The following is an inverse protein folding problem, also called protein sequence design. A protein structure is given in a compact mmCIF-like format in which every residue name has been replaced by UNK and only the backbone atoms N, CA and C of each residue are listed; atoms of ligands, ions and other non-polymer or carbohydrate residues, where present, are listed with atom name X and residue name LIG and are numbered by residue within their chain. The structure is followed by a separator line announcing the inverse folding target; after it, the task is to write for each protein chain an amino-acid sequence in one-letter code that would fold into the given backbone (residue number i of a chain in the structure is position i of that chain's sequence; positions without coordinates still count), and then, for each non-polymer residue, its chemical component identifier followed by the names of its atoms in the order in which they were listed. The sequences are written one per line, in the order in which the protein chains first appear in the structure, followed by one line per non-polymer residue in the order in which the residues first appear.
data_IF_381948385470
#
_entry.id   IF_381948385470
#
_cell.length_a   1.000
_cell.length_b   1.000
_cell.length_c   1.000
_cell.angle_alpha   90.00
_cell.angle_beta   90.00
_cell.angle_gamma   90.00
#
_symmetry.space_group_name_H-M   'P 1'
#
loop_
_entity.id
_entity.type
_entity.pdbx_description
1 polymer ?
#
# COMPACT_ATOMS: atom_id res chain seq x y z
N UNK A 1 -2.39 83.56 -20.77
CA UNK A 1 -1.96 82.42 -21.93
C UNK A 1 -0.74 81.88 -20.93
N UNK A 2 -1.07 80.40 -21.07
CA UNK A 2 0.66 80.18 -19.90
C UNK A 2 1.43 79.13 -20.97
N UNK A 3 2.91 79.50 -20.88
CA UNK A 3 3.43 78.93 -21.82
C UNK A 3 4.34 78.01 -20.88
N UNK A 4 4.16 76.72 -20.32
CA UNK A 4 4.99 76.02 -19.40
C UNK A 4 6.18 75.40 -20.06
N UNK A 5 7.50 75.61 -19.22
CA UNK A 5 9.11 75.10 -19.29
C UNK A 5 8.83 73.75 -19.18
N UNK A 6 9.97 73.18 -19.92
CA UNK A 6 9.85 71.72 -19.81
C UNK A 6 10.85 71.59 -18.72
N UNK A 7 10.54 70.99 -17.82
CA UNK A 7 11.72 70.18 -16.56
C UNK A 7 11.72 68.60 -17.30
N UNK A 8 12.71 68.30 -17.89
CA UNK A 8 13.45 66.93 -17.93
C UNK A 8 13.48 66.47 -16.46
N UNK A 9 12.97 65.52 -16.06
CA UNK A 9 12.89 64.53 -14.91
C UNK A 9 14.02 63.26 -15.22
N UNK A 10 15.02 62.91 -15.31
CA UNK A 10 15.40 61.51 -15.13
C UNK A 10 15.67 60.54 -13.83
N UNK A 11 14.63 60.17 -14.56
CA UNK A 11 14.15 58.94 -13.06
C UNK A 11 15.02 58.14 -13.16
N UNK A 12 15.92 58.26 -12.42
CA UNK A 12 17.68 57.23 -11.49
C UNK A 12 16.78 55.67 -11.19
N UNK A 13 17.29 54.50 -12.01
CA UNK A 13 16.57 53.37 -11.75
C UNK A 13 17.02 53.76 -9.85
N UNK A 14 15.82 52.91 -9.34
CA UNK A 14 16.08 52.30 -7.51
C UNK A 14 15.45 50.63 -8.00
N UNK A 15 16.20 49.90 -7.93
CA UNK A 15 15.83 48.77 -7.66
C UNK A 15 15.21 48.26 -6.83
N UNK A 16 13.88 47.81 -7.09
CA UNK A 16 12.60 47.26 -6.47
C UNK A 16 13.40 45.50 -5.71
N UNK A 17 13.86 45.17 -4.87
CA UNK A 17 14.17 44.21 -4.31
C UNK A 17 12.85 43.33 -4.08
N UNK A 18 12.43 42.64 -4.92
CA UNK A 18 11.07 41.87 -4.40
C UNK A 18 11.70 40.33 -4.17
N UNK A 19 11.15 40.39 -2.47
CA UNK A 19 11.31 39.05 -1.37
C UNK A 19 10.18 38.46 -1.73
N UNK A 20 10.35 37.12 -2.64
CA UNK A 20 8.81 36.24 -3.07
C UNK A 20 9.22 35.27 -1.19
N UNK A 21 8.67 35.16 -0.71
CA UNK A 21 8.54 33.87 0.17
C UNK A 21 7.79 32.63 -0.26
N UNK A 22 8.80 32.08 -0.37
CA UNK A 22 8.26 30.75 -0.72
C UNK A 22 7.50 29.59 0.28
N UNK A 23 6.33 30.06 0.48
CA UNK A 23 5.37 29.12 1.34
C UNK A 23 5.57 27.36 0.83
N UNK A 24 6.25 26.94 1.09
CA UNK A 24 6.83 25.35 0.80
C UNK A 24 5.35 24.46 1.72
N UNK A 25 4.15 25.06 1.13
CA UNK A 25 2.96 23.40 0.90
C UNK A 25 3.79 22.37 1.43
N UNK A 26 4.02 21.67 1.98
CA UNK A 26 3.89 20.10 2.25
C UNK A 26 2.53 19.16 2.16
N UNK A 27 2.32 18.99 0.80
CA UNK A 27 1.49 18.08 0.14
C UNK A 27 1.88 16.57 1.14
N UNK A 28 0.98 16.53 2.31
CA UNK A 28 0.99 15.16 3.11
C UNK A 28 0.82 14.07 1.76
N UNK A 29 1.82 13.15 1.74
CA UNK A 29 1.32 12.30 0.75
C UNK A 29 0.65 11.55 1.11
N UNK A 30 -0.58 11.06 0.67
CA UNK A 30 -1.77 9.86 0.93
C UNK A 30 -1.16 9.01 1.40
N UNK A 31 -1.73 8.13 2.20
CA UNK A 31 -1.68 6.64 1.88
C UNK A 31 -1.35 5.85 0.75
N UNK A 32 0.00 4.67 0.86
CA UNK A 32 0.42 3.77 -0.21
C UNK A 32 -0.83 3.33 -0.67
N UNK A 33 -0.94 3.23 -2.11
CA UNK A 33 -1.52 2.31 -2.91
C UNK A 33 -1.38 1.14 -2.81
N UNK A 34 -2.72 -0.08 -2.27
CA UNK A 34 -2.11 -1.36 -2.08
C UNK A 34 -3.20 -1.85 -3.51
N UNK A 35 -4.16 -1.02 -3.43
CA UNK A 35 -5.22 -2.12 -3.97
C UNK A 35 -4.59 -2.39 -5.48
N UNK A 36 -5.37 -3.61 -6.06
CA UNK A 36 -5.09 -4.61 -6.47
C UNK A 36 -5.06 -6.26 -6.40
N UNK A 37 -4.20 -7.20 -7.23
CA UNK A 37 -4.29 -8.34 -7.20
C UNK A 37 -2.89 -8.63 -7.07
N UNK A 38 -2.29 -10.45 -6.26
CA UNK A 38 -0.70 -10.11 -6.19
C UNK A 38 -1.10 -11.78 -5.54
N UNK A 39 0.13 -11.88 -6.32
CA UNK A 39 0.04 -13.80 -6.02
C UNK A 39 1.79 -14.25 -6.24
N UNK A 40 2.07 -14.99 -5.21
CA UNK A 40 3.49 -16.26 -5.40
C UNK A 40 3.25 -16.97 -6.25
N UNK A 41 3.74 -17.50 -7.02
CA UNK A 41 3.13 -18.61 -8.18
C UNK A 41 4.39 -19.55 -7.50
N UNK A 42 4.95 -19.71 -6.97
CA UNK A 42 6.52 -20.08 -6.14
C UNK A 42 6.65 -20.66 -5.19
N UNK A 43 5.23 -20.10 -4.43
CA UNK A 43 5.04 -20.48 -3.07
C UNK A 43 5.50 -21.81 -2.38
N UNK A 44 6.22 -21.72 -1.38
CA UNK A 44 6.86 -22.89 -0.50
C UNK A 44 7.63 -24.09 -1.45
N UNK A 45 8.52 -22.96 -2.16
CA UNK A 45 9.40 -23.64 -3.82
C UNK A 45 8.88 -23.97 -4.75
N UNK A 46 7.77 -23.70 -4.99
CA UNK A 46 6.84 -24.39 -6.34
C UNK A 46 5.70 -25.53 -5.52
N UNK A 47 5.75 -25.70 -4.43
CA UNK A 47 4.73 -26.91 -4.07
C UNK A 47 3.35 -25.87 -3.85
N UNK A 48 2.67 -24.60 -3.71
CA UNK A 48 1.91 -23.99 -3.76
C UNK A 48 1.98 -23.06 -4.00
N UNK A 49 0.99 -22.67 -4.30
CA UNK A 49 0.44 -20.95 -5.05
C UNK A 49 -0.39 -19.80 -3.66
N UNK A 50 0.44 -18.82 -3.54
CA UNK A 50 -0.40 -17.77 -2.61
C UNK A 50 -1.38 -17.05 -3.29
N UNK A 51 -2.12 -16.22 -3.32
CA UNK A 51 -2.97 -15.17 -3.71
C UNK A 51 -3.45 -14.44 -3.16
N UNK A 52 -3.61 -13.13 -3.25
CA UNK A 52 -4.34 -12.41 -2.49
C UNK A 52 -4.81 -10.82 -3.57
N UNK A 53 -6.25 -10.65 -2.86
CA UNK A 53 -6.84 -9.04 -3.30
C UNK A 53 -6.96 -8.07 -2.57
N UNK A 54 -6.98 -6.74 -2.57
CA UNK A 54 -6.68 -6.13 -2.25
C UNK A 54 -7.86 -4.98 -2.78
N UNK A 55 -8.67 -4.47 -1.96
CA UNK A 55 -9.27 -3.57 -1.82
C UNK A 55 -9.41 -2.10 -1.26
N UNK A 56 -9.00 -0.91 -1.57
CA UNK A 56 -8.65 0.66 -0.41
C UNK A 56 -9.58 1.60 -0.91
N UNK A 57 -10.02 1.88 0.31
CA UNK A 57 -10.79 3.24 0.32
C UNK A 57 -9.99 4.26 1.53
N UNK A 58 -9.13 5.45 1.16
CA UNK A 58 -8.58 6.09 2.37
C UNK A 58 -6.92 5.16 2.78
N UNK A 59 -7.44 5.18 3.74
CA UNK A 59 -6.39 4.34 4.70
C UNK A 59 -7.60 2.85 5.33
N UNK A 60 -8.30 2.80 4.67
CA UNK A 60 -8.80 1.10 5.01
C UNK A 60 -8.99 0.24 3.18
N UNK A 61 -8.50 -0.94 4.34
CA UNK A 61 -8.27 -1.79 3.29
C UNK A 61 -8.91 -3.19 3.60
N UNK A 62 -9.47 -4.00 2.74
CA UNK A 62 -9.93 -5.23 3.05
C UNK A 62 -9.37 -6.04 1.92
N UNK A 63 -9.15 -7.30 2.65
CA UNK A 63 -8.43 -8.43 2.30
C UNK A 63 -8.80 -9.28 1.82
N UNK A 64 -8.99 -9.68 0.62
CA UNK A 64 -9.24 -11.52 0.52
C UNK A 64 -8.13 -12.51 0.06
N UNK A 65 -7.69 -13.53 0.55
CA UNK A 65 -6.77 -14.31 0.27
C UNK A 65 -7.16 -16.00 0.08
N UNK A 66 -6.21 -16.51 -0.27
CA UNK A 66 -6.19 -17.56 -0.58
C UNK A 66 -5.14 -18.50 -1.14
N UNK A 67 -4.44 -19.26 -0.53
CA UNK A 67 -3.33 -20.50 -0.85
C UNK A 67 -3.62 -21.73 -0.75
N UNK A 68 -2.87 -22.78 -1.84
CA UNK A 68 -3.66 -24.28 -1.56
C UNK A 68 -2.34 -24.60 -2.24
N UNK A 69 -1.99 -26.01 -2.13
CA UNK A 69 -1.03 -26.98 -2.41
C UNK A 69 -1.07 -27.27 -4.27
N UNK A 70 -0.27 -27.14 -5.12
CA UNK A 70 -0.44 -27.26 -6.56
C UNK A 70 -0.77 -28.63 -6.82
N UNK A 71 -0.58 -29.82 -6.08
CA UNK A 71 -0.93 -31.17 -5.98
C UNK A 71 -2.16 -31.54 -5.48
N UNK A 72 -2.66 -30.62 -4.58
CA UNK A 72 -4.38 -30.60 -3.96
C UNK A 72 -4.46 -30.91 -2.67
N UNK A 73 -3.27 -31.12 -2.21
CA UNK A 73 -3.20 -31.80 -0.47
C UNK A 73 -3.60 -30.20 0.37
N UNK A 74 -3.58 -31.37 1.74
CA UNK A 74 -4.12 -30.56 2.80
C UNK A 74 -5.35 -29.78 2.94
N UNK A 75 -5.78 -28.27 3.35
CA UNK A 75 -6.75 -27.68 3.03
C UNK A 75 -6.19 -26.29 2.60
N UNK A 76 -7.65 -25.54 1.27
CA UNK A 76 -7.42 -24.71 0.75
C UNK A 76 -7.84 -23.33 1.68
N UNK A 77 -7.38 -22.34 2.70
CA UNK A 77 -7.88 -21.96 2.97
C UNK A 77 -8.34 -20.59 2.57
N UNK A 78 -9.53 -20.24 2.42
CA UNK A 78 -9.96 -18.61 1.90
C UNK A 78 -10.30 -18.00 2.95
N UNK A 79 -10.32 -16.42 2.65
CA UNK A 79 -10.07 -16.01 3.99
C UNK A 79 -10.09 -14.44 3.57
N UNK A 80 -11.03 -13.68 4.42
CA UNK A 80 -11.64 -12.38 4.45
C UNK A 80 -11.04 -11.15 5.49
N UNK A 81 -10.65 -10.49 5.05
CA UNK A 81 -10.20 -9.28 6.48
C UNK A 81 -10.22 -8.31 6.74
N UNK A 82 -9.99 -7.37 6.83
CA UNK A 82 -9.84 -6.00 6.81
C UNK A 82 -9.12 -5.51 7.84
N UNK A 83 -8.60 -4.39 7.32
CA UNK A 83 -7.19 -3.86 8.34
C UNK A 83 -7.58 -2.02 7.63
N UNK A 84 -5.99 -1.01 8.18
CA UNK A 84 -5.84 -0.50 8.41
C UNK A 84 -4.17 -0.20 7.76
N UNK A 85 -3.98 0.99 6.85
CA UNK A 85 -2.81 1.61 6.70
C UNK A 85 -2.69 2.82 7.86
N UNK A 86 -1.50 2.14 8.25
CA UNK A 86 -0.60 2.87 9.40
C UNK A 86 -0.50 4.65 8.55
N UNK A 87 0.50 5.38 9.89
CA UNK A 87 1.24 6.48 9.68
C UNK A 87 2.86 6.05 9.07
N UNK A 88 2.95 4.91 9.32
CA UNK A 88 4.12 4.48 8.42
C UNK A 88 4.11 3.85 7.39
N UNK A 89 2.94 3.59 6.65
CA UNK A 89 2.62 3.26 5.57
C UNK A 89 2.46 1.69 5.53
N UNK A 90 2.17 1.24 6.45
CA UNK A 90 2.34 -0.39 6.01
C UNK A 90 0.63 -0.59 6.82
N UNK A 91 -0.03 -1.80 5.89
CA UNK A 91 -1.05 -2.46 6.31
C UNK A 91 -1.36 -3.29 7.64
N UNK A 92 -2.54 -2.93 8.44
CA UNK A 92 -2.38 -3.92 9.72
C UNK A 92 -3.71 -4.48 9.84
N UNK A 93 -4.20 -5.86 9.50
CA UNK A 93 -5.42 -6.31 9.25
C UNK A 93 -5.46 -7.51 10.08
N UNK A 94 -6.92 -7.96 10.26
CA UNK A 94 -7.05 -9.21 10.51
C UNK A 94 -7.84 -10.07 9.67
N UNK A 95 -8.02 -11.36 10.17
CA UNK A 95 -8.18 -12.47 8.78
C UNK A 95 -9.29 -13.65 9.85
N UNK A 96 -10.01 -14.17 9.19
CA UNK A 96 -10.41 -15.11 9.32
C UNK A 96 -10.38 -16.07 7.96
N UNK A 97 -10.09 -17.47 8.00
CA UNK A 97 -10.81 -18.35 6.92
C UNK A 97 -11.78 -19.16 6.95
N UNK A 98 -12.19 -20.32 6.08
CA UNK A 98 -12.89 -20.73 5.74
C UNK A 98 -13.14 -22.18 6.85
N UNK A 99 -12.36 -22.51 7.10
CA UNK A 99 -11.90 -22.97 8.62
C UNK A 99 -12.01 -23.29 9.59
N UNK A 100 -12.03 -21.64 9.65
CA UNK A 100 -12.49 -20.97 11.02
C UNK A 100 -11.10 -20.77 11.93
N UNK A 101 -10.16 -20.55 11.27
CA UNK A 101 -9.08 -20.22 12.08
C UNK A 101 -8.88 -18.32 11.83
N UNK A 102 -7.94 -17.60 12.60
CA UNK A 102 -8.01 -16.38 12.26
C UNK A 102 -6.91 -16.16 12.67
N UNK A 103 -6.77 -14.84 12.51
CA UNK A 103 -5.42 -14.11 12.63
C UNK A 103 -4.92 -12.85 12.35
N UNK A 104 -3.83 -12.04 12.30
CA UNK A 104 -3.21 -10.69 12.23
C UNK A 104 -2.26 -11.09 10.36
N UNK A 105 -2.39 -10.06 10.14
CA UNK A 105 -1.14 -9.97 9.33
C UNK A 105 -1.20 -8.62 9.04
N UNK A 106 0.48 -8.53 8.19
CA UNK A 106 0.77 -6.55 7.82
C UNK A 106 1.39 -7.06 6.28
N UNK A 107 0.84 -5.67 5.76
CA UNK A 107 1.37 -5.47 4.29
C UNK A 107 1.94 -4.57 4.20
N UNK A 108 3.43 -4.84 3.41
CA UNK A 108 4.21 -3.45 3.33
C UNK A 108 4.51 -3.74 1.88
N UNK A 109 5.13 -2.47 1.50
CA UNK A 109 5.19 -2.24 -0.41
C UNK A 109 6.83 -2.68 -0.62
N UNK A 110 7.28 -3.21 -1.81
CA UNK A 110 7.70 -3.58 -2.18
C UNK A 110 8.28 -3.14 -4.08
N UNK A 111 8.32 -1.93 -3.94
CA UNK A 111 7.97 -1.31 -5.93
C UNK A 111 6.43 -1.47 -5.96
N UNK A 112 6.44 -2.56 -6.92
CA UNK A 112 5.13 -2.82 -7.65
C UNK A 112 4.53 -4.16 -6.54
N UNK A 113 4.96 -5.01 -6.03
CA UNK A 113 4.82 -6.01 -5.08
C UNK A 113 4.60 -5.63 -3.79
N UNK A 114 4.07 -6.64 -3.24
CA UNK A 114 4.06 -6.53 -1.69
C UNK A 114 4.72 -7.90 -1.04
N UNK A 115 4.96 -7.13 0.30
CA UNK A 115 5.67 -8.37 1.01
C UNK A 115 4.63 -8.31 2.39
N UNK A 116 4.21 -9.73 2.31
CA UNK A 116 3.08 -10.34 3.53
C UNK A 116 3.63 -10.69 4.50
N UNK A 117 3.14 -10.77 5.63
CA UNK A 117 3.12 -11.44 6.98
C UNK A 117 2.26 -11.94 7.74
N UNK A 118 1.52 -12.99 7.74
CA UNK A 118 0.20 -13.56 8.53
C UNK A 118 0.66 -14.30 9.82
N UNK A 119 -0.35 -13.66 10.92
CA UNK A 119 0.21 -14.75 12.36
C UNK A 119 -1.43 -15.12 12.61
N UNK A 120 -1.39 -16.54 12.72
CA UNK A 120 -2.01 -17.24 13.64
C UNK A 120 -2.73 -16.82 14.99
N UNK A 121 -3.54 -16.13 15.61
CA UNK A 121 -4.26 -16.03 16.52
C UNK A 121 -5.22 -16.93 17.48
N UNK A 122 -5.64 -17.87 16.03
CA UNK A 122 -6.37 -19.00 16.81
C UNK A 122 -6.65 -20.47 15.42
N UNK A 123 -6.47 -21.53 15.87
CA UNK A 123 -6.31 -22.14 15.43
C UNK A 123 -7.40 -23.38 15.39
N UNK A 124 -8.32 -23.38 14.68
CA UNK A 124 -9.62 -24.07 14.53
C UNK A 124 -9.16 -25.61 13.80
N UNK A 125 -8.23 -25.05 12.88
CA UNK A 125 -8.08 -26.35 11.89
C UNK A 125 -6.19 -26.22 11.58
N UNK A 126 -5.66 -27.45 11.83
CA UNK A 126 -4.44 -27.10 11.88
C UNK A 126 -3.95 -27.49 9.98
N UNK A 127 -4.60 -28.10 9.26
CA UNK A 127 -4.26 -28.52 7.83
C UNK A 127 -3.40 -27.35 6.67
N UNK A 128 -3.92 -26.44 7.21
CA UNK A 128 -3.46 -24.30 6.15
C UNK A 128 -2.56 -24.24 7.54
N UNK A 129 -2.19 -24.28 8.24
CA UNK A 129 -1.68 -23.39 9.06
C UNK A 129 0.02 -23.15 8.87
N UNK A 130 0.61 -24.01 7.69
CA UNK A 130 2.36 -23.85 7.37
C UNK A 130 1.89 -22.75 6.46
N UNK A 131 0.80 -22.52 5.39
CA UNK A 131 0.65 -21.21 4.72
C UNK A 131 0.64 -20.01 5.14
N UNK A 132 0.29 -19.86 6.02
CA UNK A 132 0.47 -18.53 7.16
C UNK A 132 2.26 -18.35 7.27
N UNK A 133 2.53 -17.84 6.87
CA UNK A 133 4.05 -17.45 6.50
C UNK A 133 4.17 -15.83 6.92
N UNK A 134 5.21 -15.43 6.79
CA UNK A 134 6.03 -14.10 7.08
C UNK A 134 6.54 -14.06 6.00
N UNK A 135 7.19 -12.64 5.76
CA UNK A 135 7.60 -12.49 4.92
C UNK A 135 7.51 -12.41 3.28
N UNK A 136 6.46 -13.06 2.68
CA UNK A 136 6.34 -13.61 1.70
C UNK A 136 5.92 -12.28 0.63
N UNK A 137 6.95 -12.57 -0.29
CA UNK A 137 6.76 -11.30 -1.36
C UNK A 137 5.61 -11.85 -2.64
N UNK A 138 4.63 -11.09 -2.80
CA UNK A 138 3.44 -11.38 -3.71
C UNK A 138 3.86 -10.74 -5.14
N UNK A 139 3.77 -10.73 -6.33
CA UNK A 139 3.61 -9.80 -7.23
C UNK A 139 2.62 -9.95 -7.49
N UNK A 140 2.58 -8.72 -8.21
CA UNK A 140 1.11 -8.21 -9.03
C UNK A 140 0.68 -9.04 -10.03
N UNK A 141 -0.52 -8.90 -10.28
CA UNK A 141 -1.22 -9.43 -11.60
C UNK A 141 -1.35 -8.72 -12.27
N UNK A 142 -1.28 -9.55 -13.39
CA UNK A 142 -1.78 -8.35 -14.70
C UNK A 142 -0.57 -7.59 -15.39
N UNK A 143 0.12 -7.48 -14.86
CA UNK A 143 1.60 -7.00 -15.66
C UNK A 143 2.02 -8.08 -16.47
N UNK A 144 2.51 -7.71 -17.88
CA UNK A 144 2.86 -8.82 -18.53
C UNK A 144 4.43 -7.89 -18.71
#
# INVERSE_FOLDING_TARGET
MFRARSYNASMKNRSLILLVALAIVSIAAGPPDFAGEYADRNFLSGQATFQMSLEQSGSVVTVWFSAGYNDGHGLLPVADGNGKITSKGTAEFTFKDNARNAGTGTITRAGDDIIVSLKTTRVADSRCVELYRQNMRLKKVGKK
#
